data_IF_670109271529
#
_entry.id   IF_670109271529
#
_cell.length_a   1.000
_cell.length_b   1.000
_cell.length_c   1.000
_cell.angle_alpha   90.00
_cell.angle_beta   90.00
_cell.angle_gamma   90.00
#
_symmetry.space_group_name_H-M   'P 1'
#
loop_
_entity.id
_entity.type
_entity.pdbx_description
1 polymer ?
#
# COMPACT_ATOMS: atom_id res chain seq x y z
N UNK A 1 -33.31 3.34 -0.33
CA UNK A 1 -32.30 4.66 -1.11
C UNK A 1 -31.30 4.95 -0.45
N UNK A 2 -30.07 5.23 -0.68
CA UNK A 2 -28.77 5.71 -0.17
C UNK A 2 -29.42 7.48 -0.11
N UNK A 3 -28.85 7.98 1.45
CA UNK A 3 -29.23 9.37 1.87
C UNK A 3 -28.47 10.39 0.70
N UNK A 4 -28.94 11.56 0.69
CA UNK A 4 -28.52 11.97 -0.27
C UNK A 4 -26.74 12.89 0.20
N UNK A 5 -26.92 13.22 1.58
CA UNK A 5 -25.93 13.54 2.11
C UNK A 5 -24.55 12.30 1.60
N UNK A 6 -24.71 10.90 1.61
CA UNK A 6 -24.16 10.09 1.44
C UNK A 6 -23.36 9.41 0.04
N UNK A 7 -24.44 10.33 -0.96
CA UNK A 7 -24.36 9.57 -2.46
C UNK A 7 -23.81 11.23 -2.58
N UNK A 8 -24.01 12.37 -2.38
CA UNK A 8 -23.02 13.73 -2.85
C UNK A 8 -22.14 13.69 -2.24
N UNK A 9 -21.44 12.99 -1.38
CA UNK A 9 -20.48 12.87 -0.76
C UNK A 9 -19.20 11.85 -1.25
N UNK A 10 -19.79 10.98 -1.48
CA UNK A 10 -19.35 9.75 -1.78
C UNK A 10 -19.32 9.88 -3.41
N UNK A 11 -19.81 10.59 -4.55
CA UNK A 11 -19.77 11.32 -6.06
C UNK A 11 -18.56 12.42 -5.73
N UNK A 12 -18.39 13.10 -4.82
CA UNK A 12 -17.59 13.81 -4.68
C UNK A 12 -16.27 13.63 -4.31
N UNK A 13 -15.80 12.69 -3.08
CA UNK A 13 -14.65 12.22 -2.91
C UNK A 13 -13.89 11.56 -3.47
N UNK A 14 -15.00 10.65 -4.84
CA UNK A 14 -14.68 9.43 -5.67
C UNK A 14 -14.15 10.27 -6.54
N UNK A 15 -14.12 11.62 -6.89
CA UNK A 15 -13.54 12.05 -7.95
C UNK A 15 -11.75 12.26 -7.19
N UNK A 16 -11.82 12.81 -5.92
CA UNK A 16 -10.74 12.99 -5.19
C UNK A 16 -9.52 11.66 -5.11
N UNK A 17 -10.65 10.78 -5.15
CA UNK A 17 -9.80 9.18 -4.91
C UNK A 17 -9.82 9.46 -3.28
N UNK A 18 -10.92 10.10 -2.65
CA UNK A 18 -10.96 9.33 -1.23
C UNK A 18 -12.33 9.01 -0.86
N UNK A 19 -11.66 8.15 0.21
CA UNK A 19 -13.12 7.17 0.94
C UNK A 19 -13.70 7.90 1.84
N UNK A 20 -14.99 7.66 1.30
CA UNK A 20 -16.10 8.21 2.45
C UNK A 20 -15.54 7.91 3.89
N UNK A 21 -15.20 6.67 3.99
CA UNK A 21 -14.90 5.68 5.23
C UNK A 21 -13.25 6.45 5.29
N UNK A 22 -12.54 7.32 5.10
CA UNK A 22 -10.86 8.09 5.24
C UNK A 22 -11.40 8.89 6.29
N UNK A 23 -12.03 9.14 7.17
CA UNK A 23 -12.41 10.11 8.38
C UNK A 23 -12.33 11.55 8.05
N UNK A 24 -12.32 11.90 6.55
CA UNK A 24 -12.23 13.40 6.32
C UNK A 24 -13.33 14.02 6.49
N UNK A 25 -14.68 13.45 6.40
CA UNK A 25 -15.33 14.03 6.45
C UNK A 25 -15.74 14.34 7.94
N UNK A 26 -15.82 13.86 8.99
CA UNK A 26 -15.36 14.20 10.46
C UNK A 26 -14.74 15.31 10.95
N UNK A 27 -13.27 14.65 10.03
CA UNK A 27 -12.52 16.17 10.26
C UNK A 27 -12.80 17.34 9.98
N UNK A 28 -13.55 17.30 8.83
CA UNK A 28 -13.67 18.84 8.35
C UNK A 28 -15.14 19.27 8.75
N UNK A 29 -15.98 18.30 9.44
CA UNK A 29 -17.10 18.37 10.38
C UNK A 29 -16.45 19.13 11.42
N UNK A 30 -15.60 18.62 12.17
CA UNK A 30 -14.83 19.15 13.43
C UNK A 30 -14.45 20.79 13.37
N UNK A 31 -13.64 20.99 12.14
CA UNK A 31 -13.15 21.89 11.54
C UNK A 31 -14.26 23.27 11.49
N UNK A 32 -15.33 22.55 10.77
CA UNK A 32 -16.56 23.31 10.17
C UNK A 32 -16.79 24.58 11.70
N UNK A 33 -16.66 23.73 12.85
CA UNK A 33 -17.37 23.95 14.03
C UNK A 33 -16.31 24.73 14.96
N UNK A 34 -15.22 24.46 14.37
CA UNK A 34 -14.08 25.54 14.67
C UNK A 34 -13.78 24.65 15.98
N UNK A 35 -13.80 23.53 16.10
CA UNK A 35 -12.70 22.80 17.00
C UNK A 35 -11.84 21.38 16.53
N UNK A 36 -10.31 21.64 17.25
CA UNK A 36 -9.56 20.65 17.67
C UNK A 36 -10.02 19.44 18.08
N UNK A 37 -9.81 18.28 17.49
CA UNK A 37 -10.26 17.00 17.85
C UNK A 37 -8.81 16.34 17.58
N UNK A 38 -8.80 14.95 18.58
CA UNK A 38 -7.48 14.18 18.40
C UNK A 38 -7.69 12.40 17.39
N UNK A 39 -6.90 12.17 17.09
CA UNK A 39 -7.33 11.06 16.39
C UNK A 39 -8.01 9.89 16.45
N UNK A 40 -8.86 9.63 18.09
CA UNK A 40 -9.56 8.41 18.46
C UNK A 40 -10.94 9.38 18.46
N UNK A 41 -10.82 11.10 18.77
CA UNK A 41 -12.08 11.66 18.68
C UNK A 41 -12.76 11.58 17.11
N UNK A 42 -11.92 11.62 16.46
CA UNK A 42 -12.46 11.74 14.79
C UNK A 42 -12.75 10.35 14.29
N UNK A 43 -12.52 9.41 15.15
CA UNK A 43 -13.53 8.09 14.52
C UNK A 43 -14.97 8.44 15.00
N UNK A 44 -15.68 9.21 15.45
CA UNK A 44 -16.88 9.83 16.45
C UNK A 44 -17.29 10.92 15.43
N UNK A 45 -18.84 10.39 14.36
CA UNK A 45 -19.23 11.45 13.55
C UNK A 45 -20.05 10.88 12.99
N UNK A 46 -20.44 11.17 11.28
CA UNK A 46 -21.05 9.96 10.62
C UNK A 46 -20.07 9.32 10.52
N UNK A 47 -21.26 8.22 10.38
CA UNK A 47 -20.80 6.58 9.96
C UNK A 47 -21.71 6.44 8.57
N UNK A 48 -21.00 5.63 7.67
CA UNK A 48 -21.98 5.29 6.54
C UNK A 48 -21.48 3.97 6.02
N UNK A 49 -21.61 2.80 7.28
CA UNK A 49 -21.36 1.34 7.18
C UNK A 49 -22.33 0.73 7.08
N UNK A 50 -23.65 1.54 7.65
CA UNK A 50 -24.90 0.30 8.01
C UNK A 50 -25.71 1.02 7.44
N UNK A 51 -25.77 2.23 6.88
CA UNK A 51 -27.77 2.89 6.17
C UNK A 51 -27.99 2.13 4.79
N UNK A 52 -27.71 0.86 4.59
CA UNK A 52 -28.83 0.03 3.58
C UNK A 52 -29.91 0.16 3.71
N UNK A 53 -30.81 0.50 5.15
CA UNK A 53 -31.80 0.32 5.64
C UNK A 53 -32.57 1.92 6.66
N UNK A 54 -31.71 3.35 6.52
CA UNK A 54 -31.70 4.04 7.62
C UNK A 54 -31.89 5.10 6.75
N UNK A 55 -32.91 5.48 6.16
CA UNK A 55 -33.13 7.16 5.64
C UNK A 55 -32.59 8.09 6.75
N UNK A 56 -32.21 7.99 8.11
CA UNK A 56 -31.77 8.80 8.88
C UNK A 56 -30.45 8.91 8.72
N UNK A 57 -29.34 10.06 8.54
CA UNK A 57 -28.31 10.36 8.79
C UNK A 57 -28.27 10.65 10.58
N UNK A 58 -26.92 10.14 10.90
CA UNK A 58 -26.69 10.18 12.59
C UNK A 58 -25.63 10.88 13.06
N UNK A 59 -25.39 12.11 13.35
CA UNK A 59 -23.78 12.31 13.51
C UNK A 59 -23.54 12.30 15.41
N UNK A 60 -22.15 11.45 15.33
CA UNK A 60 -22.09 11.20 16.87
C UNK A 60 -21.41 11.98 16.86
N UNK A 61 -21.69 13.10 18.39
CA UNK A 61 -20.37 13.66 18.99
C UNK A 61 -19.28 13.20 19.98
N UNK A 62 -18.15 13.55 19.61
CA UNK A 62 -16.89 12.70 20.02
C UNK A 62 -17.38 12.91 21.49
N UNK A 63 -16.50 11.82 22.60
CA UNK A 63 -16.39 11.64 23.60
C UNK A 63 -15.67 13.07 24.38
N UNK A 64 -15.41 13.08 25.26
CA UNK A 64 -14.69 14.02 26.04
C UNK A 64 -14.82 15.68 25.65
N UNK A 65 -15.33 15.78 24.33
CA UNK A 65 -15.77 17.44 24.44
C UNK A 65 -17.13 17.84 25.54
N UNK A 66 -16.25 19.41 25.79
CA UNK A 66 -16.93 19.92 26.90
C UNK A 66 -18.05 20.22 25.87
N UNK A 67 -18.95 21.36 26.53
CA UNK A 67 -20.24 21.64 26.58
C UNK A 67 -20.44 22.66 25.87
N UNK A 68 -18.71 23.66 25.51
CA UNK A 68 -18.98 25.37 25.02
C UNK A 68 -18.58 24.31 23.13
N UNK A 69 -17.70 22.81 23.19
CA UNK A 69 -17.48 22.45 22.30
C UNK A 69 -18.68 21.73 21.59
N UNK A 70 -19.36 20.98 22.15
CA UNK A 70 -20.73 20.46 21.65
C UNK A 70 -21.50 21.89 21.08
N UNK A 71 -21.58 22.74 21.87
CA UNK A 71 -22.53 24.06 21.28
C UNK A 71 -22.06 24.53 19.96
N UNK A 72 -20.79 24.53 20.30
CA UNK A 72 -20.11 24.99 18.54
C UNK A 72 -20.65 23.96 17.54
N UNK A 73 -20.86 22.89 17.80
CA UNK A 73 -21.15 21.59 17.02
C UNK A 73 -23.27 21.75 16.36
N UNK A 74 -23.91 22.06 17.86
CA UNK A 74 -25.12 22.34 17.75
C UNK A 74 -24.93 23.53 16.99
N UNK A 75 -24.58 24.59 17.34
CA UNK A 75 -24.84 26.13 16.35
C UNK A 75 -24.50 25.81 14.88
N UNK A 76 -23.21 24.94 14.78
CA UNK A 76 -23.21 24.69 13.03
C UNK A 76 -23.96 24.14 12.52
N UNK A 77 -24.91 23.06 13.07
CA UNK A 77 -26.05 22.21 12.12
C UNK A 77 -27.35 23.33 12.89
N UNK A 78 -27.44 24.31 13.72
CA UNK A 78 -28.38 25.27 13.55
C UNK A 78 -29.59 23.96 14.92
N UNK A 79 -29.07 23.39 15.54
CA UNK A 79 -29.73 22.59 16.68
C UNK A 79 -29.58 23.28 17.84
N UNK A 80 -30.97 23.75 18.57
CA UNK A 80 -31.20 24.53 19.71
C UNK A 80 -31.09 23.40 20.79
N UNK A 81 -30.23 24.04 21.23
CA UNK A 81 -29.58 23.23 22.64
C UNK A 81 -30.48 22.00 23.76
N UNK A 82 -31.62 22.93 23.57
CA UNK A 82 -33.01 22.41 24.22
C UNK A 82 -33.56 20.78 24.00
N UNK A 83 -32.92 20.69 22.53
CA UNK A 83 -33.26 20.03 21.85
C UNK A 83 -32.63 18.39 21.34
N UNK A 84 -30.88 18.93 22.11
CA UNK A 84 -29.94 18.33 22.45
C UNK A 84 -30.00 16.90 23.58
N UNK A 85 -29.92 15.76 23.33
CA UNK A 85 -30.09 15.17 24.08
C UNK A 85 -28.56 14.46 24.46
N UNK A 86 -28.01 15.18 25.67
CA UNK A 86 -26.66 14.62 25.49
C UNK A 86 -26.11 13.27 25.38
N UNK A 87 -24.96 13.10 25.02
CA UNK A 87 -24.17 11.66 24.54
C UNK A 87 -25.22 10.56 23.75
N UNK A 88 -26.17 12.04 23.10
CA UNK A 88 -27.31 10.92 22.07
C UNK A 88 -26.71 11.40 20.90
N UNK A 89 -27.02 10.78 19.34
CA UNK A 89 -26.28 11.23 18.04
C UNK A 89 -27.37 12.54 17.59
N UNK A 90 -27.26 13.33 16.79
CA UNK A 90 -27.63 14.23 16.48
C UNK A 90 -28.34 13.76 14.66
N UNK A 91 -29.42 13.69 14.92
CA UNK A 91 -30.03 13.08 13.35
C UNK A 91 -30.17 14.45 12.52
N UNK A 92 -29.26 14.63 11.65
CA UNK A 92 -29.84 15.30 10.56
C UNK A 92 -31.43 14.13 9.46
N UNK A 93 -32.06 15.68 9.69
CA UNK A 93 -33.49 14.94 8.96
C UNK A 93 -34.01 15.82 7.73
N UNK A 94 -33.04 17.19 7.76
CA UNK A 94 -33.69 18.61 7.34
C UNK A 94 -32.78 18.41 5.90
N UNK A 95 -33.78 18.66 4.30
CA UNK A 95 -32.63 18.81 3.09
C UNK A 95 -32.09 19.81 3.28
N UNK A 96 -32.57 21.28 3.98
CA UNK A 96 -31.46 22.50 3.65
C UNK A 96 -30.60 22.14 4.80
N UNK A 97 -30.38 21.45 5.73
CA UNK A 97 -29.58 21.66 6.56
C UNK A 97 -28.32 20.67 5.97
N UNK A 98 -28.63 19.47 5.32
CA UNK A 98 -27.52 18.98 4.17
C UNK A 98 -27.39 19.47 3.24
N UNK A 99 -27.76 20.45 2.79
CA UNK A 99 -27.46 20.80 1.60
C UNK A 99 -26.15 21.82 1.90
N UNK A 100 -26.88 22.67 3.23
CA UNK A 100 -25.53 23.56 3.80
C UNK A 100 -24.47 22.91 4.16
N UNK A 101 -24.80 21.70 4.72
CA UNK A 101 -23.51 20.95 5.40
C UNK A 101 -22.73 20.63 4.37
N UNK A 102 -23.01 20.34 2.90
CA UNK A 102 -22.44 19.56 1.84
C UNK A 102 -21.62 20.88 1.26
N UNK A 103 -22.66 21.81 0.98
CA UNK A 103 -22.01 23.38 0.60
C UNK A 103 -20.56 23.99 1.26
N UNK A 104 -20.53 23.91 2.59
CA UNK A 104 -19.59 24.02 3.19
C UNK A 104 -18.47 23.33 3.52
N UNK A 105 -18.56 21.99 3.47
CA UNK A 105 -17.86 20.73 3.40
C UNK A 105 -16.97 20.92 1.95
N UNK A 106 -17.74 21.06 1.26
CA UNK A 106 -16.70 21.14 -0.34
C UNK A 106 -15.89 22.50 -0.33
N UNK A 107 -16.20 23.94 -0.17
CA UNK A 107 -15.55 24.43 0.00
C UNK A 107 -14.47 24.83 1.33
N UNK A 108 -14.91 23.97 2.13
CA UNK A 108 -13.26 23.86 3.10
C UNK A 108 -12.33 22.77 2.76
N UNK A 109 -13.13 21.68 2.18
CA UNK A 109 -12.04 20.63 1.40
C UNK A 109 -11.18 21.14 0.20
N UNK A 110 -11.89 22.18 -0.36
CA UNK A 110 -11.08 22.97 -1.65
C UNK A 110 -9.94 23.61 -1.15
N UNK A 111 -10.51 24.80 -0.01
CA UNK A 111 -9.10 25.57 0.92
C UNK A 111 -8.49 24.60 1.76
N UNK A 112 -8.70 23.27 2.02
CA UNK A 112 -7.71 22.23 2.45
C UNK A 112 -6.45 21.89 1.28
N UNK A 113 -7.32 21.44 0.26
CA UNK A 113 -6.64 21.38 -0.94
C UNK A 113 -5.39 22.72 -1.34
N UNK A 114 -5.46 23.33 -1.18
CA UNK A 114 -4.54 25.10 -1.88
C UNK A 114 -4.05 25.43 -0.68
N UNK A 115 -4.60 25.24 0.02
CA UNK A 115 -3.69 25.74 1.79
C UNK A 115 -3.15 24.66 2.24
N UNK A 116 -3.01 23.58 2.97
CA UNK A 116 -2.63 22.59 3.44
C UNK A 116 -2.89 21.56 2.38
N UNK A 117 -1.83 20.98 1.21
CA UNK A 117 -2.01 19.90 0.46
C UNK A 117 -1.39 18.87 1.53
N UNK A 118 -0.61 18.43 2.14
CA UNK A 118 -0.11 17.60 2.95
C UNK A 118 -1.56 16.83 4.02
N UNK A 119 -1.96 17.58 4.34
CA UNK A 119 -3.90 17.27 5.07
C UNK A 119 -4.40 16.40 3.76
N UNK A 120 -4.69 16.85 2.56
CA UNK A 120 -5.01 16.26 1.52
C UNK A 120 -4.66 14.65 1.22
N UNK A 121 -3.30 14.65 1.36
CA UNK A 121 -2.41 14.08 0.75
C UNK A 121 -2.72 12.91 1.88
N UNK A 122 -2.17 12.95 3.28
CA UNK A 122 -2.54 11.98 4.26
C UNK A 122 -3.85 11.53 3.83
N UNK A 123 -4.67 12.00 3.62
CA UNK A 123 -6.31 11.30 3.52
C UNK A 123 -6.16 10.77 2.32
N UNK A 124 -5.94 10.70 1.02
CA UNK A 124 -6.12 10.47 -0.25
C UNK A 124 -4.94 8.97 0.38
N UNK A 125 -3.99 8.94 1.09
CA UNK A 125 -3.04 7.82 1.50
C UNK A 125 -3.70 6.65 1.97
N UNK A 126 -4.24 7.45 3.11
CA UNK A 126 -5.21 6.38 4.44
C UNK A 126 -6.86 6.00 3.01
N UNK A 127 -6.70 6.32 2.60
CA UNK A 127 -8.39 5.94 1.77
C UNK A 127 -7.93 5.06 0.81
N UNK A 128 -6.35 4.50 0.02
CA UNK A 128 -5.88 3.92 -0.74
C UNK A 128 -6.38 2.70 -0.61
N UNK A 129 -6.12 2.15 0.83
CA UNK A 129 -6.32 0.37 1.22
C UNK A 129 -7.89 0.41 1.10
N UNK A 130 -8.55 1.47 1.91
CA UNK A 130 -10.43 1.70 1.89
C UNK A 130 -10.92 1.25 0.41
N UNK A 131 -10.44 2.03 -0.44
CA UNK A 131 -10.62 2.02 -1.83
C UNK A 131 -10.00 0.74 -2.27
N UNK A 132 -9.24 0.28 -2.51
CA UNK A 132 -8.57 -1.47 -2.88
C UNK A 132 -9.75 -2.20 -2.27
N UNK A 133 -9.81 -2.08 -0.82
CA UNK A 133 -11.03 -3.19 -0.10
C UNK A 133 -11.74 -3.14 -0.80
N UNK A 134 -12.69 -1.91 -0.69
CA UNK A 134 -13.90 -2.02 -1.60
C UNK A 134 -14.05 -2.48 -3.08
N UNK A 135 -13.52 -2.24 -3.74
CA UNK A 135 -13.04 -2.96 -5.81
C UNK A 135 -13.03 -4.04 -5.21
N UNK A 136 -11.86 -4.94 -4.75
CA UNK A 136 -11.79 -5.99 -4.44
C UNK A 136 -13.27 -6.52 -3.88
N UNK A 137 -13.45 -6.42 -2.99
CA UNK A 137 -15.10 -6.95 -2.21
C UNK A 137 -16.51 -6.97 -3.33
N UNK A 138 -16.41 -5.95 -3.95
CA UNK A 138 -17.29 -5.51 -5.47
C UNK A 138 -17.14 -6.78 -6.62
N UNK A 139 -15.41 -7.25 -6.77
CA UNK A 139 -15.00 -7.87 -7.97
C UNK A 139 -15.75 -9.12 -7.36
N UNK A 140 -15.37 -9.74 -6.00
CA UNK A 140 -15.68 -10.75 -5.55
C UNK A 140 -17.44 -10.91 -5.60
N UNK A 141 -18.07 -9.86 -4.96
CA UNK A 141 -19.81 -9.92 -5.16
C UNK A 141 -20.03 -10.30 -6.44
N UNK A 142 -19.84 -9.33 -7.70
CA UNK A 142 -20.34 -9.48 -8.92
C UNK A 142 -19.98 -11.08 -9.34
N UNK A 143 -18.38 -11.76 -9.34
CA UNK A 143 -18.23 -12.96 -9.37
C UNK A 143 -19.11 -13.84 -8.85
N UNK A 144 -19.38 -13.56 -7.63
CA UNK A 144 -20.69 -14.93 -7.08
C UNK A 144 -21.74 -14.57 -7.51
N UNK A 145 -22.45 -13.60 -7.80
CA UNK A 145 -23.52 -12.80 -8.62
C UNK A 145 -23.18 -14.09 -9.75
N UNK A 146 -22.34 -13.92 -10.61
CA UNK A 146 -22.15 -14.28 -11.78
C UNK A 146 -22.24 -16.43 -11.63
N UNK A 147 -21.85 -16.79 -10.84
CA UNK A 147 -22.00 -18.44 -10.34
C UNK A 147 -23.06 -18.09 -9.96
N UNK A 148 -23.84 -17.47 -8.93
CA UNK A 148 -24.82 -18.27 -9.11
C UNK A 148 -26.14 -18.14 -10.32
N UNK A 149 -26.13 -16.97 -11.08
CA UNK A 149 -26.64 -17.16 -12.63
C UNK A 149 -26.35 -18.30 -12.96
N UNK A 150 -25.11 -18.47 -13.60
CA UNK A 150 -24.78 -20.08 -14.22
C UNK A 150 -25.27 -20.86 -13.76
N UNK A 151 -25.50 -21.37 -12.21
CA UNK A 151 -26.36 -22.32 -11.61
C UNK A 151 -27.72 -22.53 -11.43
N UNK A 152 -28.35 -21.21 -11.82
CA UNK A 152 -29.45 -20.88 -11.91
C UNK A 152 -30.21 -21.32 -13.14
N UNK A 153 -29.30 -20.69 -14.23
CA UNK A 153 -29.37 -21.19 -15.29
C UNK A 153 -29.50 -22.02 -16.37
N UNK A 154 -28.57 -23.36 -16.16
CA UNK A 154 -27.89 -24.26 -16.31
C UNK A 154 -28.31 -25.57 -15.61
N UNK A 155 -28.91 -25.67 -14.20
CA UNK A 155 -29.33 -26.41 -13.66
C UNK A 155 -29.50 -27.96 -14.03
N UNK A 156 -30.85 -27.66 -15.09
CA UNK A 156 -31.04 -29.02 -15.23
C UNK A 156 -30.98 -29.15 -16.95
N UNK A 157 -29.83 -28.46 -17.34
CA UNK A 157 -29.32 -28.22 -19.30
C UNK A 157 -28.20 -29.20 -18.98
N UNK A 158 -27.38 -30.02 -20.31
CA UNK A 158 -26.65 -30.82 -20.48
C UNK A 158 -25.34 -29.32 -21.03
N UNK A 159 -24.54 -29.33 -19.83
CA UNK A 159 -23.52 -27.72 -20.62
C UNK A 159 -22.84 -27.89 -21.64
N UNK A 160 -23.28 -27.08 -22.50
CA UNK A 160 -21.95 -26.75 -24.03
C UNK A 160 -20.74 -26.80 -23.10
N UNK A 161 -19.57 -26.60 -24.07
CA UNK A 161 -18.18 -26.89 -23.59
C UNK A 161 -18.02 -24.72 -23.69
N UNK A 162 -19.23 -24.24 -24.28
CA UNK A 162 -19.14 -22.94 -24.12
C UNK A 162 -19.23 -22.39 -22.43
N UNK A 163 -20.16 -23.44 -21.85
CA UNK A 163 -20.74 -22.94 -20.41
C UNK A 163 -19.57 -23.60 -19.56
N UNK A 164 -19.08 -25.18 -19.94
CA UNK A 164 -18.28 -25.68 -19.13
C UNK A 164 -16.81 -24.98 -18.81
N UNK A 165 -16.62 -23.80 -19.95
CA UNK A 165 -15.25 -23.18 -20.15
C UNK A 165 -15.60 -21.67 -19.44
N UNK A 166 -16.38 -21.45 -19.28
CA UNK A 166 -17.02 -20.34 -18.34
C UNK A 166 -17.26 -20.19 -16.82
N UNK A 167 -17.43 -21.75 -16.91
CA UNK A 167 -17.68 -22.05 -15.08
C UNK A 167 -15.83 -22.58 -14.71
N UNK A 168 -15.08 -22.81 -15.98
CA UNK A 168 -13.85 -22.90 -14.79
C UNK A 168 -12.88 -21.82 -15.09
N UNK A 169 -13.58 -21.02 -16.03
CA UNK A 169 -12.99 -19.40 -16.08
C UNK A 169 -13.29 -18.47 -14.82
N UNK A 170 -14.26 -18.65 -14.14
CA UNK A 170 -14.82 -18.13 -13.37
C UNK A 170 -14.32 -18.44 -12.35
N UNK A 171 -14.14 -19.52 -11.85
CA UNK A 171 -13.77 -20.49 -10.86
C UNK A 171 -11.97 -20.39 -10.76
N UNK A 172 -11.43 -20.33 -11.61
CA UNK A 172 -9.60 -19.95 -11.84
C UNK A 172 -9.90 -18.94 -11.41
N UNK A 173 -10.51 -17.42 -11.86
CA UNK A 173 -10.50 -16.26 -11.48
C UNK A 173 -10.88 -15.70 -10.12
N UNK A 174 -12.05 -16.59 -9.38
CA UNK A 174 -11.74 -16.74 -8.19
C UNK A 174 -11.21 -16.86 -6.89
N UNK A 175 -10.38 -17.95 -7.33
CA UNK A 175 -9.44 -18.59 -6.68
C UNK A 175 -7.87 -17.55 -6.61
N UNK A 176 -7.46 -17.03 -7.53
CA UNK A 176 -6.68 -15.79 -8.48
C UNK A 176 -7.39 -14.46 -7.38
N UNK A 177 -8.37 -14.12 -6.98
CA UNK A 177 -9.01 -12.98 -6.14
C UNK A 177 -8.26 -13.35 -4.90
N UNK A 178 -8.62 -14.49 -4.38
CA UNK A 178 -8.54 -15.32 -2.66
C UNK A 178 -7.05 -15.56 -2.61
N UNK A 179 -6.41 -15.99 -3.33
CA UNK A 179 -4.37 -15.85 -3.48
C UNK A 179 -3.90 -14.87 -3.11
N UNK A 180 -4.05 -13.37 -4.22
CA UNK A 180 -3.69 -12.37 -4.42
C UNK A 180 -3.55 -11.24 -3.49
N UNK A 181 -3.31 -11.75 -2.09
CA UNK A 181 -2.57 -11.18 -0.48
C UNK A 181 -1.37 -12.00 -0.64
N UNK A 182 -1.45 -13.33 -0.92
CA UNK A 182 -0.37 -14.38 -0.65
C UNK A 182 0.55 -13.99 -1.67
N UNK A 183 0.05 -13.79 -3.07
CA UNK A 183 0.47 -13.97 -4.46
C UNK A 183 0.59 -12.72 -5.39
N UNK A 184 0.73 -11.47 -4.85
CA UNK A 184 0.43 -10.45 -5.86
C UNK A 184 1.06 -10.29 -7.13
N UNK A 185 1.72 -11.26 -7.87
CA UNK A 185 1.46 -11.47 -9.23
C UNK A 185 0.42 -11.73 -10.22
N UNK A 186 -0.35 -12.19 -8.83
CA UNK A 186 -1.61 -12.90 -9.52
C UNK A 186 -2.58 -11.61 -10.30
N UNK A 187 -2.50 -10.09 -10.08
CA UNK A 187 -2.86 -9.32 -10.10
C UNK A 187 -3.32 -9.11 -11.72
N UNK A 188 -2.08 -9.25 -12.22
CA UNK A 188 -1.81 -9.85 -14.04
C UNK A 188 -2.75 -10.39 -14.25
N UNK A 189 -3.02 -11.60 -14.02
CA UNK A 189 -3.99 -12.47 -14.33
C UNK A 189 -5.50 -11.69 -14.24
N UNK A 190 -6.02 -10.90 -13.10
CA UNK A 190 -6.81 -10.76 -12.94
C UNK A 190 -7.32 -9.70 -14.06
N UNK A 191 -6.29 -8.45 -14.02
CA UNK A 191 -6.54 -8.06 -15.13
C UNK A 191 -7.15 -8.15 -16.77
N UNK A 192 -5.65 -9.41 -17.08
CA UNK A 192 -6.33 -10.05 -18.83
C UNK A 192 -6.99 -10.75 -18.65
N UNK A 193 -8.47 -11.13 -17.80
CA UNK A 193 -9.41 -11.77 -17.27
C UNK A 193 -10.31 -11.14 -18.16
N UNK A 194 -10.18 -9.44 -18.44
CA UNK A 194 -11.45 -8.74 -19.24
C UNK A 194 -11.49 -9.01 -20.46
N UNK A 195 -9.88 -9.76 -21.13
CA UNK A 195 -10.10 -10.23 -22.50
C UNK A 195 -10.67 -11.51 -22.45
N UNK A 196 -10.92 -12.03 -22.02
CA UNK A 196 -11.58 -13.29 -22.05
C UNK A 196 -13.33 -13.29 -21.64
N UNK A 197 -13.58 -12.48 -20.71
CA UNK A 197 -15.18 -11.72 -20.49
C UNK A 197 -15.50 -11.07 -21.57
N UNK A 198 -14.60 -10.03 -22.11
CA UNK A 198 -15.16 -10.06 -23.93
C UNK A 198 -15.20 -11.06 -24.76
N UNK A 199 -14.35 -12.00 -24.69
CA UNK A 199 -14.68 -12.79 -25.73
C UNK A 199 -16.00 -14.04 -25.49
N UNK A 200 -16.71 -13.93 -24.26
CA UNK A 200 -17.77 -14.75 -23.80
C UNK A 200 -18.83 -14.03 -24.11
N UNK A 201 -18.96 -12.35 -23.98
CA UNK A 201 -19.87 -11.61 -24.40
C UNK A 201 -19.96 -11.66 -25.72
N UNK A 202 -19.42 -11.87 -27.32
CA UNK A 202 -19.29 -11.94 -28.03
C UNK A 202 -20.14 -13.65 -28.49
N UNK A 203 -20.36 -14.44 -27.90
CA UNK A 203 -20.98 -15.96 -27.84
C UNK A 203 -22.77 -15.92 -27.96
N UNK A 204 -23.05 -16.11 -28.89
CA UNK A 204 -24.59 -16.48 -28.85
C UNK A 204 -25.21 -16.97 -27.82
N UNK A 205 -24.30 -18.01 -27.50
CA UNK A 205 -24.98 -18.45 -25.88
C UNK A 205 -25.45 -17.63 -24.95
N UNK A 206 -24.04 -16.64 -24.60
CA UNK A 206 -24.01 -15.70 -23.71
C UNK A 206 -25.12 -14.60 -23.67
N UNK A 207 -24.91 -14.05 -25.39
CA UNK A 207 -25.74 -12.90 -25.36
C UNK A 207 -27.17 -13.21 -25.60
N UNK A 208 -28.06 -14.16 -26.02
CA UNK A 208 -29.46 -14.82 -25.25
C UNK A 208 -29.68 -14.94 -24.35
N UNK A 209 -28.67 -15.07 -23.14
CA UNK A 209 -29.03 -15.34 -21.60
C UNK A 209 -28.56 -13.70 -21.41
N UNK A 210 -29.46 -12.56 -21.60
CA UNK A 210 -29.64 -11.54 -21.01
C UNK A 210 -29.41 -10.92 -19.18
N UNK A 211 -29.95 -12.03 -18.35
CA UNK A 211 -29.16 -11.37 -17.40
C UNK A 211 -28.23 -12.07 -17.39
N UNK A 212 -27.52 -13.67 -17.52
CA UNK A 212 -25.99 -13.67 -17.08
C UNK A 212 -24.83 -12.48 -18.02
N UNK A 213 -25.86 -12.34 -19.50
CA UNK A 213 -25.04 -11.02 -19.85
C UNK A 213 -24.67 -9.64 -19.22
N UNK A 214 -25.59 -9.01 -18.57
CA UNK A 214 -25.94 -8.09 -17.79
C UNK A 214 -24.55 -7.98 -16.88
N UNK A 215 -24.61 -9.52 -15.86
CA UNK A 215 -23.74 -9.87 -14.88
C UNK A 215 -21.94 -9.96 -14.88
N UNK A 216 -22.10 -10.85 -16.25
CA UNK A 216 -20.72 -10.58 -16.97
C UNK A 216 -20.13 -9.25 -17.37
N UNK A 217 -21.33 -8.04 -17.91
CA UNK A 217 -20.82 -6.57 -17.92
C UNK A 217 -20.89 -6.06 -16.25
N UNK A 218 -21.38 -6.34 -15.39
CA UNK A 218 -20.97 -5.88 -14.44
C UNK A 218 -19.73 -6.37 -13.69
N UNK A 219 -19.35 -7.40 -13.87
CA UNK A 219 -18.22 -8.79 -13.61
C UNK A 219 -16.93 -7.44 -14.60
N UNK A 220 -16.90 -7.12 -15.58
CA UNK A 220 -16.01 -6.15 -16.26
C UNK A 220 -15.76 -4.67 -15.87
N UNK A 221 -17.06 -4.18 -15.36
CA UNK A 221 -17.13 -2.85 -14.68
C UNK A 221 -16.21 -2.79 -13.25
N UNK A 222 -16.37 -4.00 -12.30
CA UNK A 222 -15.76 -4.09 -11.40
C UNK A 222 -14.41 -4.61 -11.26
N UNK A 223 -14.11 -4.95 -12.56
CA UNK A 223 -12.59 -5.15 -12.49
C UNK A 223 -11.88 -4.07 -13.09
N UNK A 224 -12.80 -3.24 -13.56
CA UNK A 224 -11.50 -1.81 -14.29
C UNK A 224 -11.61 -0.65 -12.49
N UNK A 225 -12.79 -1.35 -11.68
CA UNK A 225 -13.08 -0.65 -10.63
C UNK A 225 -11.54 -0.93 -9.97
N UNK A 226 -11.45 -2.41 -9.79
CA UNK A 226 -10.52 -3.56 -9.52
C UNK A 226 -9.35 -2.28 -9.88
N UNK A 227 -8.78 -2.68 -11.19
CA UNK A 227 -7.96 -1.86 -11.82
C UNK A 227 -7.00 -0.49 -11.37
N UNK A 228 -8.36 0.09 -11.50
CA UNK A 228 -8.46 1.97 -10.53
C UNK A 228 -7.77 1.66 -9.75
N UNK A 229 -7.97 0.92 -8.48
CA UNK A 229 -7.73 1.35 -6.72
C UNK A 229 -6.61 0.29 -6.41
N UNK A 230 -6.13 -0.38 -7.13
CA UNK A 230 -5.61 -2.20 -7.14
C UNK A 230 -3.78 -1.25 -7.02
N UNK A 231 -2.85 -1.64 -6.03
CA UNK A 231 -1.28 -0.80 -5.52
C UNK A 231 -0.98 -2.25 -5.38
N UNK A 232 -1.13 -3.33 -5.93
CA UNK A 232 0.12 -5.32 -6.00
C UNK A 232 1.06 -4.16 -7.00
N UNK A 233 1.55 -2.98 -7.86
CA UNK A 233 2.72 -2.63 -8.74
C UNK A 233 3.19 -2.21 -7.47
N UNK A 234 3.00 -1.15 -6.71
CA UNK A 234 3.89 -0.60 -5.38
C UNK A 234 4.26 -1.64 -4.51
N UNK A 235 3.23 -2.74 -4.41
CA UNK A 235 4.20 -3.94 -3.23
C UNK A 235 5.08 -4.32 -4.07
N UNK A 236 4.67 -4.51 -4.90
CA UNK A 236 5.88 -5.65 -6.20
C UNK A 236 6.98 -5.03 -6.12
N UNK A 237 7.18 -3.66 -6.92
CA UNK A 237 8.09 -2.77 -6.60
C UNK A 237 8.85 -2.39 -5.18
N UNK A 238 8.30 -2.00 -4.23
CA UNK A 238 8.69 -2.24 -2.61
C UNK A 238 9.56 -3.38 -2.59
N UNK A 239 9.08 -4.45 -2.65
CA UNK A 239 9.55 -5.62 -2.50
C UNK A 239 10.69 -6.15 -2.98
N UNK A 240 10.95 -5.45 -4.34
CA UNK A 240 12.21 -6.13 -5.19
C UNK A 240 13.33 -4.38 -4.35
N UNK A 241 12.93 -3.69 -4.68
CA UNK A 241 13.72 -2.40 -4.19
C UNK A 241 14.98 -2.32 -3.55
N UNK A 242 14.93 -3.15 -2.26
CA UNK A 242 16.42 -3.30 -1.04
C UNK A 242 16.51 -4.42 -1.86
N UNK A 243 16.50 -5.45 -2.23
CA UNK A 243 17.36 -6.26 -3.05
C UNK A 243 18.41 -5.67 -3.86
N UNK A 244 17.19 -5.07 -4.95
CA UNK A 244 18.16 -4.55 -6.10
C UNK A 244 18.62 -3.13 -5.89
N UNK A 245 18.63 -2.52 -5.30
CA UNK A 245 19.46 -1.26 -4.37
C UNK A 245 21.11 -2.00 -3.93
N UNK A 246 20.95 -3.20 -3.46
CA UNK A 246 22.00 -3.66 -2.79
C UNK A 246 22.50 -4.46 -4.12
N UNK A 247 22.17 -4.94 -4.59
CA UNK A 247 23.15 -5.86 -5.75
C UNK A 247 23.68 -4.11 -6.99
N UNK A 248 22.60 -3.31 -7.16
CA UNK A 248 23.23 -2.06 -7.73
C UNK A 248 24.37 -1.40 -7.13
N UNK A 249 24.78 -1.33 -5.61
CA UNK A 249 25.98 -1.21 -5.31
C UNK A 249 27.45 -1.82 -5.00
N UNK A 250 27.43 -2.85 -5.88
CA UNK A 250 28.04 -4.08 -5.63
C UNK A 250 29.63 -3.71 -6.55
N UNK A 251 29.29 -3.04 -7.43
CA UNK A 251 30.31 -2.73 -8.55
C UNK A 251 30.87 -1.55 -7.84
N UNK A 252 29.99 -0.47 -6.89
CA UNK A 252 31.17 0.18 -5.92
C UNK A 252 31.76 0.08 -4.99
N UNK A 253 31.54 -1.09 -4.54
CA UNK A 253 32.05 -1.68 -2.82
C UNK A 253 31.34 -0.74 -2.39
N UNK A 254 30.05 -0.42 -2.40
CA UNK A 254 29.32 0.23 -1.34
C UNK A 254 28.61 -0.96 -0.63
N UNK A 255 28.29 -1.36 0.90
CA UNK A 255 27.33 -1.97 1.45
C UNK A 255 26.64 -0.75 1.86
N UNK A 256 25.34 -0.69 1.37
CA UNK A 256 24.24 0.51 1.89
C UNK A 256 24.17 0.07 3.71
N UNK A 257 24.31 -1.27 4.36
CA UNK A 257 24.05 -1.19 5.48
C UNK A 257 24.86 -0.59 6.82
N UNK A 258 26.22 -0.57 6.50
CA UNK A 258 27.46 0.22 7.05
C UNK A 258 27.32 1.87 6.85
N UNK A 259 26.88 2.68 5.88
CA UNK A 259 26.81 3.49 5.48
C UNK A 259 25.73 4.18 4.77
N UNK A 260 25.12 5.59 5.23
CA UNK A 260 23.82 6.15 4.72
C UNK A 260 24.13 6.96 3.15
N UNK A 261 24.30 6.32 2.48
CA UNK A 261 24.30 7.29 0.78
C UNK A 261 23.28 7.20 0.56
N UNK A 262 22.00 6.55 0.72
CA UNK A 262 20.67 6.99 0.11
C UNK A 262 20.37 7.59 1.36
N UNK A 263 20.20 8.12 2.06
CA UNK A 263 19.93 9.34 2.72
C UNK A 263 20.75 10.60 2.44
N UNK A 264 21.62 10.40 2.30
CA UNK A 264 22.11 11.62 1.48
C UNK A 264 21.97 11.87 0.17
N UNK A 265 21.46 10.83 -0.61
CA UNK A 265 21.24 11.54 -2.17
C UNK A 265 19.95 11.83 -2.17
N UNK A 266 18.84 11.11 -1.02
CA UNK A 266 17.43 11.99 -0.92
C UNK A 266 17.55 13.62 -0.82
N UNK A 267 18.51 13.73 0.48
CA UNK A 267 18.16 15.00 0.74
C UNK A 267 19.23 16.17 -0.21
N UNK A 268 20.40 15.80 -0.80
CA UNK A 268 20.85 16.24 -1.85
C UNK A 268 19.66 16.63 -3.05
N UNK A 269 19.18 15.23 -3.31
CA UNK A 269 18.39 15.60 -4.97
C UNK A 269 16.93 16.64 -3.71
N UNK A 270 16.84 16.78 -2.88
CA UNK A 270 15.67 17.39 -2.18
C UNK A 270 16.20 18.85 -1.91
N UNK A 271 17.42 19.16 -1.66
CA UNK A 271 18.07 20.36 -1.51
C UNK A 271 18.21 21.03 -0.23
N UNK A 272 18.42 19.85 0.87
CA UNK A 272 18.74 19.91 2.01
C UNK A 272 20.26 19.89 2.69
N UNK A 273 20.25 20.38 2.57
CA UNK A 273 22.03 20.43 3.12
C UNK A 273 21.92 20.27 4.83
N UNK A 274 22.00 18.99 5.09
CA UNK A 274 22.48 18.28 6.36
C UNK A 274 23.63 17.55 6.30
N UNK A 275 25.13 18.14 7.30
CA UNK A 275 26.26 17.18 6.96
C UNK A 275 26.58 16.11 7.81
N UNK A 276 25.12 15.38 8.48
CA UNK A 276 25.75 14.47 8.80
C UNK A 276 24.41 12.80 8.43
N UNK A 277 24.97 11.64 8.87
CA UNK A 277 24.19 10.71 8.47
C UNK A 277 22.84 10.96 9.05
N UNK A 278 21.78 10.54 7.84
CA UNK A 278 20.89 11.02 8.81
C UNK A 278 19.41 9.92 8.33
N UNK A 279 19.56 8.89 7.20
CA UNK A 279 18.41 8.28 6.90
C UNK A 279 19.07 6.99 7.93
N UNK A 280 17.68 6.79 9.10
CA UNK A 280 17.92 5.87 9.92
C UNK A 280 17.34 4.55 9.11
N UNK A 281 16.51 4.75 8.33
CA UNK A 281 15.53 3.19 7.98
C UNK A 281 14.93 3.73 6.81
N UNK A 282 14.70 2.59 5.89
CA UNK A 282 14.07 2.51 4.71
C UNK A 282 13.14 1.13 4.81
N UNK A 283 12.14 1.24 4.66
CA UNK A 283 11.33 0.20 4.77
C UNK A 283 9.58 0.05 4.44
N UNK A 284 8.95 -1.09 4.08
CA UNK A 284 7.64 -0.88 3.57
C UNK A 284 6.84 -0.46 4.84
N UNK A 285 5.94 0.44 4.65
CA UNK A 285 5.09 0.54 5.79
C UNK A 285 4.08 -0.37 5.96
N UNK A 286 3.00 0.00 6.89
CA UNK A 286 2.02 -0.67 7.35
C UNK A 286 1.19 -1.16 6.01
N UNK A 287 0.63 -0.22 5.33
CA UNK A 287 0.14 -1.07 4.21
C UNK A 287 1.19 -0.85 3.23
N UNK A 288 1.88 -1.99 2.84
CA UNK A 288 3.23 -2.97 2.13
C UNK A 288 3.05 -2.07 0.41
N UNK A 289 2.10 -1.24 0.25
CA UNK A 289 2.77 -0.53 -1.43
C UNK A 289 3.13 0.56 -1.17
N UNK A 290 3.48 1.17 0.31
CA UNK A 290 3.79 2.40 0.59
C UNK A 290 5.38 2.07 1.27
N UNK A 291 6.44 3.37 0.78
CA UNK A 291 8.08 3.43 1.85
C UNK A 291 7.79 4.06 2.48
N UNK A 292 8.23 3.83 3.63
CA UNK A 292 8.74 4.52 4.94
C UNK A 292 10.26 4.45 4.96
N UNK A 293 10.17 6.20 4.67
CA UNK A 293 11.57 6.98 4.78
C UNK A 293 11.80 7.41 6.07
N UNK A 294 12.63 6.68 7.05
CA UNK A 294 12.76 7.34 8.52
C UNK A 294 14.51 8.34 8.32
N UNK A 295 14.00 9.25 8.93
CA UNK A 295 15.44 9.62 9.16
C UNK A 295 15.77 10.29 10.69
N UNK A 296 17.16 10.55 11.06
CA UNK A 296 17.29 11.07 12.17
C UNK A 296 17.88 12.76 12.42
N UNK A 297 17.38 13.30 13.43
CA UNK A 297 17.37 14.62 13.63
C UNK A 297 16.97 15.51 12.44
N UNK A 298 16.20 15.22 11.70
CA UNK A 298 15.76 16.08 10.86
C UNK A 298 14.54 16.69 11.35
N UNK A 299 14.35 18.25 10.70
CA UNK A 299 13.63 19.00 11.48
C UNK A 299 12.08 18.91 10.29
N UNK A 300 11.05 19.75 11.01
CA UNK A 300 10.19 19.72 10.04
C UNK A 300 10.28 20.74 8.88
N UNK A 301 11.03 21.39 8.72
CA UNK A 301 11.00 22.38 7.41
C UNK A 301 11.70 21.64 6.56
N UNK A 302 12.80 20.71 6.74
CA UNK A 302 12.99 19.72 5.64
C UNK A 302 12.44 18.58 5.04
N UNK A 303 11.88 18.00 6.45
CA UNK A 303 10.84 17.01 5.74
C UNK A 303 9.73 17.44 4.84
N UNK A 304 9.34 18.73 5.50
CA UNK A 304 8.76 19.38 3.93
C UNK A 304 9.07 19.52 2.93
N UNK A 305 10.44 20.08 2.85
CA UNK A 305 11.41 20.21 1.58
C UNK A 305 10.81 18.78 0.65
N UNK A 306 11.57 17.47 1.39
CA UNK A 306 11.50 16.54 0.66
C UNK A 306 10.35 16.13 0.25
N UNK A 307 9.47 16.27 0.98
CA UNK A 307 7.37 15.75 0.44
C UNK A 307 7.23 17.15 -0.69
N UNK A 308 7.60 18.16 -0.45
CA UNK A 308 7.35 19.32 -1.83
C UNK A 308 8.04 18.59 -3.22
N UNK A 309 9.23 18.01 -2.97
CA UNK A 309 10.38 17.62 -4.01
C UNK A 309 9.48 16.26 -4.62
N UNK A 310 9.44 15.68 -3.63
CA UNK A 310 8.38 13.98 -4.10
C UNK A 310 6.89 14.41 -4.77
N UNK A 311 5.96 15.60 -4.11
CA UNK A 311 5.06 16.49 -4.83
C UNK A 311 5.34 16.88 -6.61
N UNK A 312 6.55 17.71 -6.69
CA UNK A 312 6.84 18.33 -7.45
C UNK A 312 7.17 16.78 -8.65
N UNK A 313 8.23 15.74 -8.43
CA UNK A 313 7.96 14.71 -9.28
C UNK A 313 6.85 13.71 -9.67
N UNK A 314 5.57 14.45 -8.75
CA UNK A 314 4.31 13.38 -9.40
C UNK A 314 3.78 12.56 -8.38
N UNK A 315 4.43 12.50 -7.03
CA UNK A 315 3.65 11.75 -5.76
C UNK A 315 2.75 12.78 -5.10
N UNK A 316 1.66 13.00 -5.34
CA UNK A 316 0.88 13.96 -4.30
C UNK A 316 0.22 13.34 -3.38
N UNK A 317 0.65 12.27 -3.19
CA UNK A 317 -0.11 11.56 -1.61
C UNK A 317 1.61 11.25 -0.88
N UNK A 318 2.49 12.11 -1.07
CA UNK A 318 4.16 12.22 0.06
C UNK A 318 3.28 12.60 1.03
N UNK A 319 3.61 12.20 2.31
CA UNK A 319 2.91 12.80 3.13
C UNK A 319 4.13 12.52 4.49
N UNK A 320 4.40 13.52 6.10
CA UNK A 320 5.25 13.62 6.75
C UNK A 320 4.37 12.57 8.17
N UNK A 321 4.78 11.04 8.29
CA UNK A 321 4.58 10.50 9.48
C UNK A 321 5.28 10.84 10.70
N UNK A 322 4.52 12.12 11.52
CA UNK A 322 5.09 11.86 13.22
C UNK A 322 4.93 11.29 13.93
N UNK A 323 6.25 10.36 13.65
CA UNK A 323 6.69 9.19 14.95
C UNK A 323 7.30 10.86 16.28
N UNK A 324 6.28 10.93 16.76
CA UNK A 324 6.31 11.48 17.90
C UNK A 324 6.28 10.26 18.97
N UNK A 325 7.72 9.57 19.34
CA UNK A 325 8.14 8.19 19.68
C UNK A 325 7.70 8.57 20.86
N UNK A 326 6.02 8.23 21.40
CA UNK A 326 6.36 7.06 22.69
C UNK A 326 6.28 5.62 22.31
N UNK A 327 8.24 5.24 22.57
CA UNK A 327 8.59 4.24 23.20
C UNK A 327 7.82 3.01 23.94
N UNK A 328 6.86 2.91 23.11
CA UNK A 328 6.25 1.75 24.09
C UNK A 328 5.78 0.49 22.92
N UNK A 329 6.53 -0.75 23.03
CA UNK A 329 6.80 -2.12 22.62
C UNK A 329 7.19 -2.12 21.41
N UNK A 330 8.21 -2.57 20.56
CA UNK A 330 8.57 -3.34 19.95
C UNK A 330 8.08 -4.81 20.40
N UNK A 331 6.98 -5.56 19.46
CA UNK A 331 6.66 -6.93 19.92
C UNK A 331 6.79 -7.47 18.67
N UNK A 332 8.31 -7.52 18.25
CA UNK A 332 8.40 -9.28 17.85
C UNK A 332 8.85 -9.93 18.51
N UNK A 333 8.60 -11.22 19.11
CA UNK A 333 8.78 -12.16 19.55
C UNK A 333 10.05 -12.74 19.51
N UNK A 334 11.17 -12.58 20.40
CA UNK A 334 12.37 -13.25 20.45
C UNK A 334 12.44 -13.99 21.47
N UNK A 335 11.89 -15.23 21.46
CA UNK A 335 12.78 -16.51 22.10
C UNK A 335 14.24 -16.47 21.32
N UNK A 336 14.95 -16.31 22.58
CA UNK A 336 16.03 -17.20 22.91
C UNK A 336 16.95 -16.07 24.13
N UNK A 337 17.11 -17.14 25.01
CA UNK A 337 18.07 -16.79 25.83
C UNK A 337 19.19 -17.16 25.65
N UNK A 338 20.38 -16.42 25.99
CA UNK A 338 21.14 -16.46 27.70
C UNK A 338 21.91 -15.40 27.44
N UNK A 339 23.10 -14.93 28.57
CA UNK A 339 23.31 -13.76 29.11
C UNK A 339 24.88 -12.99 28.37
N UNK A 340 25.14 -12.09 28.95
CA UNK A 340 26.23 -11.47 29.52
C UNK A 340 26.41 -10.10 29.79
N UNK A 341 27.07 -9.48 30.78
CA UNK A 341 27.60 -8.75 32.21
C UNK A 341 26.91 -7.43 31.52
N UNK A 342 26.25 -6.77 32.88
CA UNK A 342 26.52 -5.89 33.85
C UNK A 342 27.78 -5.12 33.61
N UNK A 343 28.11 -4.62 33.57
CA UNK A 343 29.04 -3.13 33.66
C UNK A 343 28.14 -1.60 34.15
N UNK A 344 28.22 -1.47 35.02
CA UNK A 344 28.14 0.00 35.31
C UNK A 344 28.59 0.70 35.13
N UNK A 345 28.01 2.07 34.66
CA UNK A 345 29.30 3.02 34.76
C UNK A 345 29.20 3.61 33.17
N UNK A 346 28.25 4.14 32.56
CA UNK A 346 28.06 5.51 31.68
C UNK A 346 26.89 6.25 31.59
N UNK A 347 26.46 6.82 32.46
CA UNK A 347 25.15 7.98 32.96
C UNK A 347 25.59 9.06 31.40
N UNK A 348 25.52 8.36 29.86
CA UNK A 348 25.53 9.04 28.55
C UNK A 348 24.00 9.44 29.14
N UNK A 349 23.82 10.70 29.19
CA UNK A 349 22.36 11.44 28.58
C UNK A 349 21.78 11.13 27.13
N UNK A 350 21.70 9.93 26.56
CA UNK A 350 21.25 9.80 25.51
C UNK A 350 20.27 11.15 25.29
N UNK A 351 20.82 12.03 23.89
CA UNK A 351 19.86 12.81 23.30
C UNK A 351 19.07 11.62 22.83
N UNK A 352 17.76 11.55 23.37
CA UNK A 352 16.83 11.48 22.53
C UNK A 352 16.34 11.84 20.98
N UNK A 353 17.22 10.92 19.94
CA UNK A 353 17.54 11.41 18.90
C UNK A 353 15.97 11.70 18.06
N UNK A 354 15.15 12.98 17.32
CA UNK A 354 14.17 13.05 16.60
C UNK A 354 14.31 12.05 15.54
N UNK A 355 13.07 11.13 15.40
CA UNK A 355 12.61 10.72 14.54
C UNK A 355 11.78 11.26 13.01
N UNK A 356 11.98 11.96 12.27
CA UNK A 356 10.69 11.85 11.28
C UNK A 356 10.76 11.42 10.08
N UNK A 357 9.46 10.57 9.49
CA UNK A 357 9.23 9.83 8.94
C UNK A 357 8.56 10.26 7.44
N UNK A 358 8.93 10.22 6.16
CA UNK A 358 7.81 10.12 5.30
C UNK A 358 7.09 9.07 4.83
N UNK A 359 6.26 8.77 4.20
CA UNK A 359 5.40 7.78 3.64
C UNK A 359 5.20 8.01 2.32
N UNK A 360 5.64 7.72 1.30
CA UNK A 360 5.36 7.56 -0.34
C UNK A 360 4.81 6.96 -0.80
N UNK A 361 4.62 6.84 -1.91
CA UNK A 361 3.96 5.48 -2.69
C UNK A 361 4.85 4.67 -3.59
N UNK A 362 5.19 3.23 -3.02
CA UNK A 362 6.10 2.36 -3.55
C UNK A 362 6.41 2.35 -5.24
N UNK A 363 5.59 2.26 -6.27
CA UNK A 363 6.20 2.42 -7.58
C UNK A 363 6.40 3.43 -7.94
N UNK A 364 5.86 4.87 -7.43
CA UNK A 364 6.58 5.99 -7.81
C UNK A 364 7.77 5.98 -7.24
N UNK A 365 8.35 5.54 -6.10
CA UNK A 365 9.63 6.03 -5.27
C UNK A 365 10.94 4.75 -7.04
N UNK A 366 9.81 3.76 -6.94
CA UNK A 366 10.85 3.10 -7.69
C UNK A 366 11.25 3.59 -8.94
N UNK A 367 10.24 4.12 -9.60
CA UNK A 367 10.08 4.57 -11.25
C UNK A 367 10.32 6.09 -11.60
N UNK A 368 10.44 6.75 -10.36
CA UNK A 368 10.75 8.13 -10.63
C UNK A 368 12.01 8.46 -9.58
N UNK A 369 12.09 8.18 -8.31
CA UNK A 369 12.82 8.54 -7.68
C UNK A 369 14.07 7.84 -7.53
N UNK A 370 13.69 6.15 -7.67
CA UNK A 370 15.46 5.42 -7.88
C UNK A 370 15.86 5.79 -8.93
N UNK A 371 15.48 5.96 -10.10
CA UNK A 371 16.40 6.17 -11.12
C UNK A 371 17.50 7.34 -11.07
N UNK A 372 16.86 8.47 -10.37
CA UNK A 372 17.81 9.64 -10.18
C UNK A 372 18.80 9.31 -8.84
N UNK A 373 18.16 8.54 -8.03
CA UNK A 373 19.49 8.18 -7.27
C UNK A 373 20.37 7.31 -7.74
N UNK A 374 20.27 6.50 -8.50
CA UNK A 374 21.18 5.82 -9.41
C UNK A 374 21.94 6.69 -10.22
N UNK A 375 21.03 7.08 -10.94
CA UNK A 375 21.87 8.65 -11.90
C UNK A 375 23.05 9.31 -10.58
N UNK A 376 22.45 10.05 -9.76
CA UNK A 376 23.36 10.34 -8.96
C UNK A 376 24.34 9.99 -8.34
N UNK A 377 24.67 8.37 -7.65
CA UNK A 377 25.56 7.48 -7.36
C UNK A 377 26.65 7.63 -8.62
N UNK A 378 26.50 7.64 -9.78
CA UNK A 378 27.21 7.04 -10.92
C UNK A 378 27.76 8.88 -11.47
N UNK A 379 27.36 9.69 -11.42
CA UNK A 379 28.21 11.22 -11.20
C UNK A 379 28.71 11.11 -9.91
N UNK A 380 28.71 10.94 -8.95
CA UNK A 380 29.51 10.77 -7.49
C UNK A 380 30.61 10.10 -7.77
N UNK A 381 30.55 9.15 -8.64
CA UNK A 381 31.78 8.44 -8.89
C UNK A 381 32.76 8.91 -9.96
N UNK A 382 32.08 9.07 -10.86
CA UNK A 382 33.19 10.35 -12.47
C UNK A 382 33.66 11.76 -11.48
N UNK A 383 32.61 12.14 -10.19
CA UNK A 383 33.26 13.04 -9.53
C UNK A 383 34.71 12.66 -8.61
N UNK A 384 34.63 11.15 -8.00
CA UNK A 384 35.47 10.67 -7.12
C UNK A 384 34.79 11.08 -5.57
N UNK A 385 33.49 11.59 -5.96
CA UNK A 385 33.44 11.50 -3.91
C UNK A 385 32.48 10.81 -3.05
N UNK A 386 32.60 9.22 -3.87
CA UNK A 386 32.46 7.72 -3.03
C UNK A 386 33.08 7.77 -2.29
N UNK A 387 34.60 7.76 -2.12
CA UNK A 387 35.43 7.37 -1.48
C UNK A 387 35.31 6.99 -0.07
N UNK A 388 34.71 8.20 0.75
CA UNK A 388 33.99 7.88 2.11
C UNK A 388 33.42 6.89 2.41
N UNK A 389 31.88 6.77 1.32
CA UNK A 389 31.28 5.81 1.38
C UNK A 389 31.59 4.25 1.21
N UNK A 390 32.77 3.82 0.34
CA UNK A 390 33.63 3.24 0.32
C UNK A 390 35.09 2.34 1.05
N UNK A 391 35.16 3.71 1.83
CA UNK A 391 35.96 3.43 3.40
C UNK A 391 35.60 2.35 3.96
N UNK A 392 33.98 3.20 4.37
CA UNK A 392 33.23 2.38 5.57
C UNK A 392 32.77 1.25 4.88
N UNK A 393 32.55 0.79 3.91
CA UNK A 393 32.76 -0.36 3.44
C UNK A 393 33.72 -1.75 3.25
N UNK A 394 34.72 -1.42 3.39
CA UNK A 394 36.33 -1.42 2.99
C UNK A 394 36.12 -3.33 3.80
N UNK A 395 35.85 -3.44 4.88
CA UNK A 395 36.10 -4.68 5.10
C UNK A 395 35.24 -5.88 4.76
N UNK A 396 33.88 -5.19 4.02
CA UNK A 396 33.03 -6.10 3.58
C UNK A 396 33.37 -6.98 2.20
N UNK A 397 34.34 -5.95 1.62
CA UNK A 397 34.72 -6.49 0.13
C UNK A 397 36.07 -6.54 0.46
N UNK A 398 37.05 -6.96 1.41
CA UNK A 398 37.85 -8.02 1.34
C UNK A 398 37.82 -9.09 0.51
N UNK A 399 39.15 -9.24 -0.30
CA UNK A 399 39.23 -10.33 -1.09
C UNK A 399 39.48 -11.35 0.29
N UNK A 400 38.87 -12.40 0.67
CA UNK A 400 39.87 -13.49 1.98
C UNK A 400 40.76 -14.59 1.24
N UNK A 401 42.00 -13.61 1.13
CA UNK A 401 42.83 -14.29 0.76
C UNK A 401 43.77 -15.20 1.64
N UNK A 402 42.90 -15.49 3.05
CA UNK A 402 43.07 -16.52 3.77
C UNK A 402 42.10 -17.66 4.03
N UNK A 403 41.87 -18.72 2.75
CA UNK A 403 41.43 -19.68 3.03
C UNK A 403 42.14 -20.66 1.60
N UNK A 404 42.88 -20.38 0.85
CA UNK A 404 43.36 -21.08 -0.08
C UNK A 404 44.86 -21.67 -0.03
N UNK A 405 44.57 -22.36 1.21
CA UNK A 405 45.16 -23.59 1.53
C UNK A 405 45.17 -24.48 2.09
N UNK A 406 45.10 -26.03 1.71
CA UNK A 406 44.60 -27.31 1.89
C UNK A 406 42.97 -27.39 1.59
N UNK A 407 42.40 -28.22 1.05
CA UNK A 407 42.63 -29.83 0.42
C UNK A 407 42.22 -29.80 -1.10
N UNK A 408 43.81 -29.94 -1.74
CA UNK A 408 43.47 -30.91 -2.89
C UNK A 408 43.28 -31.97 -2.53
N UNK A 409 41.99 -33.05 -2.17
CA UNK A 409 41.20 -34.42 -2.66
C UNK A 409 40.18 -34.76 -3.38
N UNK A 410 40.16 -34.89 -4.59
CA UNK A 410 39.08 -35.11 -5.54
C UNK A 410 38.02 -36.06 -4.78
N UNK A 411 37.07 -36.30 -4.82
CA UNK A 411 35.94 -37.83 -4.44
C UNK A 411 35.08 -37.49 -5.35
N UNK A 412 35.02 -37.64 -6.71
CA UNK A 412 34.41 -38.19 -7.53
C UNK A 412 35.57 -39.10 -8.62
N UNK A 413 35.29 -40.49 -8.37
CA UNK A 413 35.16 -42.06 -9.56
C UNK A 413 36.30 -42.91 -9.48
N UNK A 414 35.59 -43.79 -8.21
CA UNK A 414 35.97 -45.19 -8.76
C UNK A 414 36.46 -46.19 -8.35
N UNK A 415 36.59 -47.75 -7.84
CA UNK A 415 35.52 -48.66 -7.87
C UNK A 415 36.17 -50.03 -7.34
N UNK A 416 35.99 -50.95 -7.20
CA UNK A 416 34.96 -51.68 -7.23
C UNK A 416 34.86 -52.75 -5.52
N UNK A 417 33.53 -53.79 -5.81
CA UNK A 417 33.44 -55.05 -5.38
C UNK A 417 32.89 -54.95 -3.50
N UNK A 418 32.02 -55.83 -3.31
CA UNK A 418 31.29 -56.79 -3.65
C UNK A 418 29.60 -57.01 -2.93
N UNK A 419 29.02 -57.76 -4.14
CA UNK A 419 27.51 -58.38 -3.52
C UNK A 419 26.57 -57.97 -2.79
N UNK A 420 25.22 -58.02 -2.76
CA UNK A 420 24.55 -58.66 -3.23
C UNK A 420 22.89 -58.23 -3.13
N UNK A 421 22.19 -58.54 -4.35
CA UNK A 421 20.64 -58.80 -4.50
C UNK A 421 19.87 -57.54 -3.90
N UNK A 422 18.64 -57.31 -4.88
CA UNK A 422 18.03 -58.26 -6.02
C UNK A 422 17.12 -56.88 -6.92
N UNK A 423 17.61 -57.17 -7.74
CA UNK A 423 15.87 -57.07 -9.05
C UNK A 423 15.01 -56.19 -8.90
N UNK A 424 14.42 -55.11 -9.85
CA UNK A 424 14.36 -55.44 -11.40
C UNK A 424 14.01 -53.86 -12.10
N UNK A 425 15.33 -53.32 -12.98
CA UNK A 425 15.03 -53.13 -14.48
C UNK A 425 13.30 -52.37 -14.91
N UNK A 426 13.51 -50.96 -15.43
CA UNK A 426 13.85 -50.68 -16.49
C UNK A 426 12.32 -50.69 -17.39
N UNK A 427 11.95 -49.44 -18.13
CA UNK A 427 12.96 -48.92 -19.01
C UNK A 427 12.12 -47.73 -20.53
N UNK A 428 12.85 -46.60 -20.58
CA UNK A 428 12.18 -45.63 -22.06
C UNK A 428 11.35 -45.51 -22.26
N UNK A 429 10.56 -44.19 -22.70
CA UNK A 429 11.66 -43.44 -23.94
C UNK A 429 10.41 -42.39 -24.08
N UNK A 430 11.35 -40.94 -24.71
CA UNK A 430 12.19 -40.25 -25.74
C UNK A 430 12.22 -38.48 -25.20
N UNK A 431 13.36 -38.37 -25.43
CA UNK A 431 13.77 -37.33 -25.82
C UNK A 431 13.84 -36.60 -26.93
N UNK A 432 13.11 -35.11 -27.20
CA UNK A 432 14.18 -34.32 -28.03
C UNK A 432 14.96 -33.12 -27.58
N UNK A 433 16.29 -32.87 -28.16
CA UNK A 433 17.43 -31.94 -27.63
C UNK A 433 17.16 -31.38 -28.88
N UNK A 434 17.45 -29.70 -28.60
CA UNK A 434 18.40 -28.90 -29.28
C UNK A 434 18.35 -27.75 -28.93
N UNK A 435 19.80 -27.86 -28.68
CA UNK A 435 20.86 -26.79 -28.70
C UNK A 435 22.06 -26.88 -29.97
N UNK A 436 22.09 -26.08 -30.59
CA UNK A 436 23.07 -25.00 -31.03
C UNK A 436 22.87 -24.46 -32.59
N UNK A 437 23.38 -23.26 -31.87
CA UNK A 437 24.37 -21.95 -32.64
C UNK A 437 24.38 -20.90 -32.88
N UNK A 438 25.08 -20.61 -31.52
CA UNK A 438 26.10 -19.09 -31.98
C UNK A 438 27.61 -19.24 -32.45
N UNK A 439 27.56 -18.86 -33.53
CA UNK A 439 29.03 -17.79 -33.86
C UNK A 439 28.72 -17.17 -35.14
N UNK A 440 28.56 -15.99 -35.33
CA UNK A 440 29.56 -15.34 -35.83
C UNK A 440 29.10 -13.86 -35.22
#
# INVERSE_FOLDING_TARGET
>A
MKSKLKRELQQFLEQERISLNSGIVNYITYQLADIKVNKEQLKQGFSFDHEETMEKIAFSIAAGLDFSQIKKILNFFKIPEDKYLHGKPILLNDDAMIEYFIFNFKNRFQALKENSPPIIAQYKALSAPLLETNAKNILKKHLDEVKLMIMASYSDTSLTDTIKNLISFISTLSGRIHDLESFPHLYVDILNSKQEINHFLQLREMNGNQKLCAQLIMLLDSIALFERYHRNESILSNTGLHKEFKEFLIPYRINPEKCDLLGHIILSLADVKIHTANLFRLAPGEDRARLVITFRNINAEHINKIIEWMHHLGDETAFAVDEKTSLSACSVAKKQEYPLDKNEHEAQTTKLYEKCSIEVDGKFFYTCVYPQIKENIAQMTTQYQLSSYQEASKEDFKVTSETARVSEHSMFEKNPNSSSQFNTFNKKSSRTCMCTLLKN
#
